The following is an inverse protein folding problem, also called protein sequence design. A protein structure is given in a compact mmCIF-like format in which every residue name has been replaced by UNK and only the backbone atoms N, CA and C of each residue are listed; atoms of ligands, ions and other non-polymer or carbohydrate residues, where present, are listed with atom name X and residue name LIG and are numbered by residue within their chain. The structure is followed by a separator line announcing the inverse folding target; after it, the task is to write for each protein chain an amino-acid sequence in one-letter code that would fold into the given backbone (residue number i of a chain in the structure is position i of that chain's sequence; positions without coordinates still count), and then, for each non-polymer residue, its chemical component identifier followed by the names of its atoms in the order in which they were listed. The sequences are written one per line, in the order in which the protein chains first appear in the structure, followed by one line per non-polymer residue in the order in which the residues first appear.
data_IF_798362772553
#
_entry.id   IF_798362772553
#
_cell.length_a   1.000
_cell.length_b   1.000
_cell.length_c   1.000
_cell.angle_alpha   90.00
_cell.angle_beta   90.00
_cell.angle_gamma   90.00
#
_symmetry.space_group_name_H-M   'P 1'
#
loop_
_entity.id
_entity.type
_entity.pdbx_description
1 polymer ?
#
# COMPACT_ATOMS: atom_id res chain seq x y z
N UNK A 1 1.53 -0.76 18.23
CA UNK A 1 1.20 0.89 17.98
C UNK A 1 1.13 1.70 18.80
N UNK A 2 0.29 1.74 20.03
CA UNK A 2 0.74 2.33 21.29
C UNK A 2 1.46 3.71 21.52
N UNK A 3 2.65 2.42 21.92
CA UNK A 3 4.09 2.94 22.51
C UNK A 3 4.52 4.02 21.19
N UNK A 4 4.16 3.73 20.02
CA UNK A 4 5.11 4.24 18.88
C UNK A 4 4.05 5.82 18.61
N UNK A 5 3.02 5.34 19.03
CA UNK A 5 1.73 6.92 18.95
C UNK A 5 2.06 8.02 19.84
N UNK A 6 3.02 7.35 20.80
CA UNK A 6 4.04 8.76 22.16
C UNK A 6 4.61 9.39 21.56
N UNK A 7 5.33 8.73 20.59
CA UNK A 7 6.59 9.24 20.43
C UNK A 7 6.24 10.73 19.25
N UNK A 8 7.34 11.71 19.65
CA UNK A 8 7.08 13.33 19.13
C UNK A 8 8.14 13.16 18.43
N UNK A 9 8.03 14.19 17.24
CA UNK A 9 9.32 14.95 16.39
C UNK A 9 10.22 15.74 17.18
N UNK A 10 11.45 15.87 16.71
CA UNK A 10 11.91 17.03 17.25
C UNK A 10 11.57 18.31 17.58
N UNK A 11 10.12 18.79 16.63
CA UNK A 11 9.44 19.52 17.08
C UNK A 11 8.68 19.36 17.84
N UNK A 12 8.22 18.66 18.02
CA UNK A 12 7.05 18.02 18.93
C UNK A 12 5.60 17.59 18.47
N UNK A 13 5.80 17.53 16.67
CA UNK A 13 4.70 17.03 16.65
C UNK A 13 4.64 15.60 16.70
N UNK A 14 3.80 15.00 16.33
CA UNK A 14 3.18 13.70 16.47
C UNK A 14 3.46 12.74 15.57
N UNK A 15 4.18 11.64 16.11
CA UNK A 15 4.43 10.72 14.64
C UNK A 15 3.63 9.26 15.19
N UNK A 16 2.73 9.19 13.93
CA UNK A 16 1.66 8.58 13.55
C UNK A 16 2.52 6.85 14.03
N UNK A 17 1.66 6.24 14.18
CA UNK A 17 2.27 4.35 14.65
C UNK A 17 2.28 3.50 13.54
N UNK A 18 0.75 4.05 12.25
CA UNK A 18 0.53 3.47 11.60
C UNK A 18 -0.18 3.89 10.22
N UNK A 19 0.63 3.58 8.69
CA UNK A 19 -0.46 3.89 8.01
C UNK A 19 -0.61 3.37 6.48
N UNK A 20 -2.16 3.78 6.57
CA UNK A 20 -2.75 2.88 5.17
C UNK A 20 -3.34 4.07 4.24
N UNK A 21 -3.64 3.98 3.19
CA UNK A 21 -4.13 5.31 2.29
C UNK A 21 -5.47 4.69 2.52
N UNK A 22 -6.02 6.31 2.75
CA UNK A 22 -7.48 6.14 3.19
C UNK A 22 -7.95 7.32 2.07
N UNK A 23 -6.95 7.90 1.21
CA UNK A 23 -7.95 9.00 0.46
C UNK A 23 -8.69 8.32 -1.14
N UNK A 24 -9.90 9.26 -1.03
CA UNK A 24 -10.42 8.59 -2.65
C UNK A 24 -9.49 8.77 -3.40
N UNK A 25 -8.76 8.07 -3.70
CA UNK A 25 -7.72 7.55 -5.03
C UNK A 25 -8.08 5.94 -5.60
N UNK A 26 -7.30 5.85 -7.21
CA UNK A 26 -7.58 4.55 -7.24
C UNK A 26 -6.47 3.38 -6.78
N UNK A 27 -5.43 4.09 -6.34
CA UNK A 27 -4.25 2.95 -5.94
C UNK A 27 -4.42 2.91 -4.55
N UNK A 28 -5.52 3.71 -4.02
CA UNK A 28 -6.10 3.32 -1.92
C UNK A 28 -7.08 2.12 -2.05
N UNK A 29 -7.97 1.59 -3.29
CA UNK A 29 -8.62 0.56 -3.66
C UNK A 29 -7.68 -0.56 -3.63
N UNK A 30 -6.69 0.13 -4.11
CA UNK A 30 -5.95 -1.55 -4.46
C UNK A 30 -5.22 -1.97 -3.07
N UNK A 31 -4.33 -0.81 -2.31
CA UNK A 31 -4.06 -0.85 -0.90
C UNK A 31 -4.78 -1.48 0.05
N UNK A 32 -6.24 -1.09 0.14
CA UNK A 32 -6.97 -1.36 1.27
C UNK A 32 -7.38 -3.19 0.45
N UNK A 33 -7.60 -3.42 -0.70
CA UNK A 33 -7.77 -5.02 -0.99
C UNK A 33 -6.64 -5.57 -0.78
N UNK A 34 -5.26 -5.45 -1.00
CA UNK A 34 -4.10 -5.95 -0.22
C UNK A 34 -4.27 -6.06 1.27
N UNK A 35 -4.83 -4.84 1.62
CA UNK A 35 -5.15 -5.11 3.44
C UNK A 35 -6.17 -6.03 3.79
N UNK A 36 -7.62 -6.23 2.93
CA UNK A 36 -8.32 -7.69 3.25
C UNK A 36 -7.63 -9.14 3.04
N UNK A 37 -6.95 -8.92 2.04
CA UNK A 37 -6.08 -10.25 1.97
C UNK A 37 -4.88 -10.87 3.08
N UNK A 38 -4.08 -9.75 3.70
CA UNK A 38 -3.79 -9.90 4.37
C UNK A 38 -4.66 -10.79 5.54
N UNK A 39 -5.43 -10.42 5.62
CA UNK A 39 -6.82 -10.52 6.87
C UNK A 39 -7.03 -11.94 6.65
N UNK A 40 -6.73 -12.45 5.12
CA UNK A 40 -7.31 -13.80 4.78
C UNK A 40 -8.85 -13.78 4.22
N UNK A 41 -9.16 -12.73 3.72
CA UNK A 41 -10.33 -11.97 3.42
C UNK A 41 -10.51 -12.26 1.70
N UNK A 42 -11.52 -11.91 1.07
CA UNK A 42 -11.70 -12.05 -0.40
C UNK A 42 -12.48 -10.35 -0.71
N UNK A 43 -12.83 -10.14 -2.10
CA UNK A 43 -13.49 -8.70 -2.29
C UNK A 43 -14.62 -9.25 -3.40
N UNK A 44 -14.15 -9.62 -3.82
CA UNK A 44 -15.18 -10.67 -4.88
C UNK A 44 -15.05 -12.27 -4.48
N UNK A 45 -16.26 -13.02 -4.42
CA UNK A 45 -16.58 -14.44 -4.94
C UNK A 45 -16.32 -14.82 -5.93
N UNK A 46 -16.34 -16.18 -6.13
CA UNK A 46 -16.01 -17.02 -7.03
C UNK A 46 -16.27 -16.67 -8.47
N UNK A 47 -17.88 -16.02 -8.59
CA UNK A 47 -18.47 -15.53 -9.48
C UNK A 47 -18.57 -13.97 -9.56
N UNK A 48 -17.13 -13.31 -9.52
CA UNK A 48 -16.75 -12.20 -9.47
C UNK A 48 -18.05 -11.22 -8.88
N UNK A 49 -18.98 -11.83 -8.15
CA UNK A 49 -19.90 -10.25 -7.17
C UNK A 49 -19.00 -10.04 -6.00
N UNK A 50 -19.33 -8.71 -5.75
CA UNK A 50 -18.85 -8.18 -4.29
C UNK A 50 -19.25 -9.02 -3.07
N UNK A 51 -18.20 -9.74 -2.53
CA UNK A 51 -18.07 -10.45 -0.82
C UNK A 51 -17.59 -9.28 0.05
N UNK A 52 -18.01 -8.58 0.48
CA UNK A 52 -17.92 -7.50 1.27
C UNK A 52 -18.48 -8.73 2.97
N UNK A 53 -19.17 -9.17 2.90
CA UNK A 53 -19.84 -10.59 4.28
C UNK A 53 -18.66 -11.65 4.85
N UNK A 54 -17.42 -11.00 4.68
CA UNK A 54 -16.37 -12.15 5.53
C UNK A 54 -16.06 -11.83 6.18
N UNK A 55 -15.28 -12.85 7.11
CA UNK A 55 -14.33 -12.43 8.55
C UNK A 55 -13.15 -11.76 7.92
N UNK A 56 -12.18 -11.66 6.73
CA UNK A 56 -11.19 -11.16 7.08
C UNK A 56 -11.85 -9.41 6.56
N UNK A 57 -12.46 -9.66 5.49
CA UNK A 57 -13.03 -8.12 5.16
C UNK A 57 -13.44 -7.51 6.03
N UNK A 58 -14.21 -8.25 7.36
CA UNK A 58 -14.88 -7.21 8.47
C UNK A 58 -13.75 -6.77 9.16
N UNK A 59 -12.72 -7.64 9.31
CA UNK A 59 -11.66 -7.33 10.36
C UNK A 59 -10.44 -6.25 10.16
N UNK A 60 -10.48 -6.18 8.27
CA UNK A 60 -9.65 -5.47 8.42
C UNK A 60 -10.17 -4.08 8.28
N UNK A 61 -11.61 -3.91 8.23
CA UNK A 61 -12.05 -2.61 8.37
C UNK A 61 -12.16 -2.22 9.56
N UNK A 62 -12.07 -3.13 11.10
CA UNK A 62 -12.73 -3.15 12.04
C UNK A 62 -11.02 -2.73 12.52
N UNK A 63 -9.76 -3.27 11.46
CA UNK A 63 -8.61 -2.83 12.55
C UNK A 63 -8.36 -1.11 11.80
N UNK A 64 -8.69 -0.49 10.63
CA UNK A 64 -8.84 0.64 9.53
C UNK A 64 -9.82 1.84 10.88
N UNK A 65 -10.62 1.30 11.21
CA UNK A 65 -11.63 2.07 12.41
C UNK A 65 -11.07 1.88 13.25
N UNK A 66 -10.12 1.14 13.90
CA UNK A 66 -9.41 1.09 15.58
C UNK A 66 -8.32 2.03 15.50
N UNK A 67 -7.60 1.89 13.84
CA UNK A 67 -6.27 2.63 13.95
C UNK A 67 -6.44 4.05 13.56
N UNK A 68 -8.40 4.47 13.44
CA UNK A 68 -8.55 5.66 12.81
C UNK A 68 -8.62 6.35 14.00
N UNK A 69 -9.74 5.91 14.59
CA UNK A 69 -10.25 6.36 16.33
C UNK A 69 -9.02 6.34 17.46
N UNK A 70 -8.02 5.55 17.23
CA UNK A 70 -7.00 5.66 18.17
C UNK A 70 -5.79 7.01 17.44
N UNK A 71 -6.22 7.60 16.40
CA UNK A 71 -5.38 8.76 15.57
C UNK A 71 -3.87 7.81 15.59
N UNK A 72 -3.84 6.80 15.43
CA UNK A 72 -2.71 6.11 15.07
C UNK A 72 -2.57 6.05 13.28
N UNK A 73 -3.14 6.14 12.31
CA UNK A 73 -3.67 6.19 10.90
C UNK A 73 -3.60 8.06 10.61
N UNK A 74 -2.89 8.53 9.82
CA UNK A 74 -3.39 9.68 9.23
C UNK A 74 -4.32 9.67 8.57
N UNK A 75 -5.68 11.04 8.47
CA UNK A 75 -6.57 10.69 7.97
C UNK A 75 -6.44 11.10 6.85
N UNK A 76 -7.34 10.46 6.07
CA UNK A 76 -7.68 11.45 4.10
C UNK A 76 -5.95 11.13 3.61
N UNK A 77 -5.11 10.18 3.76
CA UNK A 77 -3.88 10.48 3.07
C UNK A 77 -3.75 9.50 2.16
N UNK A 78 -3.05 10.33 0.86
CA UNK A 78 -2.68 9.17 -0.44
C UNK A 78 -1.56 8.85 0.13
N UNK A 79 -0.86 7.41 -0.13
CA UNK A 79 0.72 6.95 -0.74
C UNK A 79 1.45 7.94 -0.41
N UNK A 80 1.58 9.14 -1.35
CA UNK A 80 2.56 10.08 -1.23
C UNK A 80 2.71 10.80 0.09
N UNK A 81 1.60 11.02 0.69
CA UNK A 81 1.37 11.85 2.48
C UNK A 81 2.41 10.98 3.02
N UNK A 82 1.73 9.70 3.45
CA UNK A 82 2.69 8.67 3.69
C UNK A 82 3.92 8.29 3.57
N UNK A 83 4.31 8.62 2.02
CA UNK A 83 5.55 8.58 2.17
C UNK A 83 6.83 9.92 2.50
N UNK A 84 6.25 10.97 2.63
CA UNK A 84 6.48 12.06 2.97
C UNK A 84 6.53 12.51 4.65
N UNK A 85 5.40 11.66 5.26
CA UNK A 85 5.16 11.68 6.47
C UNK A 85 6.98 10.75 7.04
N UNK A 86 6.58 9.43 6.42
CA UNK A 86 8.16 8.48 6.88
C UNK A 86 9.03 9.30 6.66
N UNK A 87 9.57 9.86 5.64
CA UNK A 87 10.88 10.39 5.37
C UNK A 87 11.01 11.30 6.20
N UNK A 88 9.84 12.34 7.04
CA UNK A 88 10.27 13.45 7.86
C UNK A 88 10.45 12.78 9.46
N UNK A 89 10.30 11.46 9.86
CA UNK A 89 10.48 10.60 10.91
C UNK A 89 9.01 10.61 11.58
N UNK A 90 7.82 10.97 11.01
CA UNK A 90 6.49 11.48 11.45
C UNK A 90 5.78 10.20 11.23
N UNK A 91 5.91 9.03 11.10
CA UNK A 91 5.36 7.87 10.45
C UNK A 91 6.42 6.85 10.56
N UNK A 92 6.06 5.92 11.78
CA UNK A 92 6.88 5.01 12.45
C UNK A 92 6.63 3.51 11.22
N UNK A 93 5.58 3.03 10.69
CA UNK A 93 5.67 2.28 9.45
C UNK A 93 3.93 2.02 8.72
N UNK A 94 3.94 1.86 7.43
CA UNK A 94 2.85 1.89 6.51
C UNK A 94 3.07 1.26 5.43
N UNK A 95 1.64 0.87 5.16
CA UNK A 95 1.77 0.06 3.81
C UNK A 95 2.35 0.63 2.49
N UNK A 96 2.85 -0.04 2.05
CA UNK A 96 3.03 0.92 0.25
C UNK A 96 3.55 -0.66 -0.71
N UNK A 97 3.81 -0.02 -1.92
CA UNK A 97 4.10 -0.70 -2.63
C UNK A 97 5.58 -1.22 -2.77
N UNK A 98 6.59 -1.64 -3.58
CA UNK A 98 8.04 -1.76 -3.20
C UNK A 98 8.61 -0.93 -4.04
N UNK A 99 8.14 -0.48 -4.82
CA UNK A 99 8.66 1.18 -5.78
C UNK A 99 8.94 2.30 -5.04
N UNK A 100 7.84 2.11 -3.65
CA UNK A 100 7.03 3.17 -2.90
C UNK A 100 8.60 4.10 -2.31
N UNK A 101 9.62 3.69 -2.12
CA UNK A 101 10.74 3.80 -1.59
C UNK A 101 11.90 4.57 -2.31
N UNK A 102 11.18 4.92 -3.71
CA UNK A 102 11.92 6.12 -5.15
C UNK A 102 11.28 7.12 -4.87
N UNK A 103 9.96 7.36 -4.13
CA UNK A 103 9.17 8.82 -3.82
C UNK A 103 9.68 9.42 -2.26
N UNK A 104 10.32 8.34 -1.34
CA UNK A 104 11.07 8.36 -0.18
C UNK A 104 12.68 9.13 -0.34
N UNK A 105 13.41 8.65 -1.29
CA UNK A 105 14.77 9.32 -1.20
C UNK A 105 15.18 10.40 -1.72
N UNK A 106 14.32 11.15 -2.56
CA UNK A 106 14.27 12.83 -2.76
C UNK A 106 13.69 13.58 -1.66
N UNK A 107 13.54 13.26 -0.71
CA UNK A 107 12.94 13.30 0.41
C UNK A 107 14.06 14.11 1.36
N UNK A 108 14.36 12.81 1.63
CA UNK A 108 15.45 12.26 2.52
C UNK A 108 16.64 11.35 2.19
N UNK A 109 17.08 11.56 1.60
CA UNK A 109 18.57 11.03 0.92
C UNK A 109 19.11 10.11 2.36
N UNK A 110 18.90 10.16 3.77
CA UNK A 110 19.67 9.18 4.25
C UNK A 110 18.43 8.15 4.94
N UNK A 111 16.89 7.89 4.04
CA UNK A 111 15.85 7.14 4.22
C UNK A 111 16.63 5.82 4.16
N UNK A 112 17.96 5.45 3.18
CA UNK A 112 17.91 3.98 3.27
C UNK A 112 18.84 3.78 4.64
N UNK A 113 19.22 4.46 5.57
CA UNK A 113 20.11 3.76 6.61
C UNK A 113 19.20 3.78 7.72
N UNK A 114 17.55 3.85 7.42
CA UNK A 114 16.78 3.52 8.61
C UNK A 114 15.11 2.67 7.98
N UNK A 115 14.99 2.66 6.51
CA UNK A 115 14.33 2.02 5.80
C UNK A 115 14.42 0.43 5.87
N UNK A 116 13.20 -0.06 6.71
CA UNK A 116 13.41 -1.56 6.23
C UNK A 116 12.26 -2.22 5.64
N UNK A 117 12.69 -2.80 4.87
CA UNK A 117 10.91 -3.77 4.12
C UNK A 117 10.39 -4.57 4.76
N UNK A 118 9.44 -5.52 5.03
CA UNK A 118 9.25 -6.41 5.38
C UNK A 118 7.28 -7.19 4.67
N UNK A 119 7.31 -8.27 4.58
CA UNK A 119 6.68 -9.20 4.17
C UNK A 119 5.16 -8.48 4.72
N UNK A 120 3.94 -8.17 4.34
CA UNK A 120 2.67 -7.90 5.27
C UNK A 120 2.33 -8.87 6.15
N UNK A 121 1.98 -7.95 7.13
CA UNK A 121 1.34 -8.38 7.88
C UNK A 121 0.42 -9.49 7.84
N UNK A 122 0.66 -10.72 9.02
CA UNK A 122 -0.61 -11.47 9.10
C UNK A 122 -1.87 -10.75 9.68
N UNK A 123 -2.97 -10.74 9.25
CA UNK A 123 -4.30 -10.51 9.95
C UNK A 123 -4.83 -11.43 10.22
N UNK A 124 -5.78 -12.05 10.96
CA UNK A 124 -6.87 -12.28 11.20
C UNK A 124 -6.28 -14.16 11.37
N UNK A 125 -7.05 -14.85 10.22
CA UNK A 125 -6.96 -15.98 10.02
C UNK A 125 -6.39 -15.88 8.75
N UNK A 126 -5.29 -15.12 7.95
CA UNK A 126 -4.33 -14.87 7.22
C UNK A 126 -3.45 -15.16 6.92
N UNK A 127 -3.00 -15.30 5.96
CA UNK A 127 -1.54 -15.78 5.91
C UNK A 127 -0.80 -14.82 5.53
N UNK A 128 -0.95 -13.36 5.59
CA UNK A 128 -0.06 -12.04 5.02
C UNK A 128 -0.25 -12.15 3.04
N UNK A 129 -0.88 -12.63 2.66
CA UNK A 129 -1.54 -12.48 1.27
C UNK A 129 -1.43 -10.90 0.47
N UNK A 130 -0.57 -11.07 -0.16
CA UNK A 130 -0.44 -9.24 -1.03
C UNK A 130 -0.87 -9.07 -2.59
N UNK A 131 -1.18 -8.20 -3.02
CA UNK A 131 -1.31 -7.88 -4.63
C UNK A 131 -0.09 -7.97 -5.06
N UNK A 132 -0.24 -8.95 -6.08
CA UNK A 132 0.85 -8.35 -7.56
C UNK A 132 0.82 -7.44 -8.40
N UNK A 133 1.09 -6.69 -8.50
CA UNK A 133 0.59 -5.77 -9.39
C UNK A 133 2.06 -5.40 -10.37
N UNK A 134 1.95 -5.33 -11.60
CA UNK A 134 2.33 -5.14 -13.16
C UNK A 134 2.20 -4.24 -13.90
N UNK A 135 3.08 -3.70 -14.70
CA UNK A 135 2.98 -2.79 -15.79
C UNK A 135 2.97 -3.56 -16.79
N UNK A 136 2.05 -3.99 -17.37
CA UNK A 136 2.35 -5.01 -18.87
C UNK A 136 2.12 -3.75 -20.40
N UNK A 137 3.66 -3.75 -20.74
CA UNK A 137 3.06 -4.01 -22.42
C UNK A 137 2.06 -4.66 -22.92
N UNK A 138 1.29 -3.97 -23.56
CA UNK A 138 -0.06 -4.76 -24.56
C UNK A 138 0.18 -4.37 -25.77
N UNK A 139 0.37 -5.53 -26.71
CA UNK A 139 0.15 -4.87 -28.14
C UNK A 139 -1.33 -5.10 -28.88
N UNK A 140 -1.73 -3.92 -29.25
CA UNK A 140 -2.97 -4.25 -30.23
C UNK A 140 -2.86 -4.84 -31.38
N UNK A 141 -3.14 -5.82 -32.24
CA UNK A 141 -3.54 -6.65 -33.40
C UNK A 141 -3.70 -5.30 -34.36
N UNK A 142 -2.95 -4.44 -34.88
CA UNK A 142 -3.44 -4.06 -35.72
C UNK A 142 -2.85 -3.81 -37.38
N UNK A 143 -2.36 -5.11 -37.68
CA UNK A 143 -2.15 -5.71 -39.06
C UNK A 143 -0.42 -5.88 -39.42
N UNK A 144 -0.06 -6.54 -39.90
CA UNK A 144 1.28 -7.19 -39.85
C UNK A 144 1.68 -6.00 -40.27
N UNK A 145 2.19 -4.92 -40.69
CA UNK A 145 3.43 -3.87 -41.08
C UNK A 145 3.21 -3.23 -39.72
N UNK A 146 2.36 -3.37 -38.95
CA UNK A 146 2.52 -2.43 -37.68
C UNK A 146 3.69 -3.41 -36.88
N UNK A 147 3.25 -4.69 -36.94
CA UNK A 147 3.84 -6.07 -35.72
C UNK A 147 5.24 -5.69 -35.83
N UNK A 148 5.52 -5.91 -36.62
CA UNK A 148 7.32 -5.54 -37.26
C UNK A 148 8.30 -5.30 -36.22
N UNK A 149 7.67 -3.78 -36.05
CA UNK A 149 8.83 -2.96 -35.29
C UNK A 149 8.65 -3.06 -33.51
N UNK A 150 6.89 -3.63 -33.18
CA UNK A 150 6.76 -3.69 -32.27
C UNK A 150 7.74 -5.07 -31.43
N UNK A 151 8.09 -6.32 -32.63
CA UNK A 151 8.77 -7.34 -32.10
C UNK A 151 10.36 -6.96 -31.60
N UNK A 152 10.90 -6.14 -32.14
CA UNK A 152 12.33 -5.49 -31.77
C UNK A 152 12.30 -4.53 -30.61
N UNK A 153 10.81 -3.88 -30.42
CA UNK A 153 11.17 -3.45 -28.79
C UNK A 153 10.61 -4.47 -27.68
N UNK A 154 10.02 -5.11 -28.01
CA UNK A 154 9.69 -6.14 -26.73
C UNK A 154 10.58 -7.06 -26.43
N UNK A 155 12.23 -7.22 -27.52
CA UNK A 155 13.22 -7.65 -27.10
C UNK A 155 14.34 -6.98 -26.44
N UNK A 156 14.10 -6.10 -25.86
CA UNK A 156 15.51 -5.10 -25.54
C UNK A 156 14.55 -4.20 -24.01
N UNK A 157 13.16 -4.91 -24.14
CA UNK A 157 12.54 -4.47 -22.82
C UNK A 157 12.85 -5.65 -21.02
#
# INVERSE_FOLDING_TARGET
AEKLSQLKDADGNQVYAFGQTTASVPVSGASLTSMVFNFGGQVLDENGKLSCDNEGFKQAFEMLKLLDEKGYNPQNAKLKDLRNLFALGRLAMYYDQSWGFAGIKPINPEAEAFTVTAKPLKGGSGTGQSILQSHCLMMVDNGEARKKPWKSLLNIL
#
